data_IF_483486050121
#
_entry.id   IF_483486050121
#
_cell.length_a   1.000
_cell.length_b   1.000
_cell.length_c   1.000
_cell.angle_alpha   90.00
_cell.angle_beta   90.00
_cell.angle_gamma   90.00
#
_symmetry.space_group_name_H-M   'P 1'
#
loop_
_entity.id
_entity.type
_entity.pdbx_description
1 polymer ?
#
# COMPACT_ATOMS: atom_id res chain seq x y z
N UNK A 1 -55.64 12.50 -19.16
CA UNK A 1 -54.41 13.29 -18.74
C UNK A 1 -52.62 12.65 -18.51
N UNK A 2 -52.51 12.67 -19.71
CA UNK A 2 -50.54 11.96 -19.17
C UNK A 2 -49.79 13.40 -18.60
N UNK A 3 -49.45 12.88 -17.83
CA UNK A 3 -48.35 13.66 -17.07
C UNK A 3 -46.99 13.06 -17.36
N UNK A 4 -46.14 13.91 -17.81
CA UNK A 4 -44.90 13.39 -18.77
C UNK A 4 -43.99 13.55 -17.71
N UNK A 5 -43.11 13.08 -17.51
CA UNK A 5 -42.18 12.18 -16.62
C UNK A 5 -41.00 12.04 -17.66
N UNK A 6 -40.30 13.57 -17.81
CA UNK A 6 -39.38 13.72 -18.65
C UNK A 6 -37.86 14.65 -18.24
N UNK A 7 -38.22 14.69 -16.66
CA UNK A 7 -36.86 15.81 -16.21
C UNK A 7 -36.11 15.02 -15.67
N UNK A 8 -35.38 13.88 -15.12
CA UNK A 8 -34.70 13.08 -14.61
C UNK A 8 -33.39 12.46 -15.53
N UNK A 9 -33.42 12.55 -16.73
CA UNK A 9 -32.41 11.91 -17.67
C UNK A 9 -31.25 12.94 -18.14
N UNK A 10 -31.59 14.00 -18.23
CA UNK A 10 -30.84 15.26 -18.64
C UNK A 10 -29.48 15.54 -18.13
N UNK A 11 -29.94 15.37 -16.23
CA UNK A 11 -28.87 15.62 -15.48
C UNK A 11 -27.97 14.57 -15.20
N UNK A 12 -28.13 13.06 -15.22
CA UNK A 12 -27.09 12.49 -15.47
C UNK A 12 -26.64 12.05 -16.49
N UNK A 13 -26.69 12.64 -17.86
CA UNK A 13 -25.90 12.47 -18.74
C UNK A 13 -25.21 13.77 -18.80
N UNK A 14 -25.40 14.60 -18.32
CA UNK A 14 -24.18 15.79 -17.59
C UNK A 14 -23.12 15.43 -17.20
N UNK A 15 -23.54 15.05 -16.02
CA UNK A 15 -22.83 14.42 -15.12
C UNK A 15 -22.17 13.53 -15.40
N UNK A 16 -22.44 12.64 -16.60
CA UNK A 16 -21.30 11.97 -17.00
C UNK A 16 -20.16 12.17 -18.10
N UNK A 17 -20.89 13.09 -18.94
CA UNK A 17 -20.24 13.84 -19.78
C UNK A 17 -18.85 14.81 -19.46
N UNK A 18 -19.43 15.58 -18.27
CA UNK A 18 -18.35 16.03 -17.25
C UNK A 18 -17.19 15.40 -16.18
N UNK A 19 -17.66 14.31 -16.00
CA UNK A 19 -16.97 13.31 -15.33
C UNK A 19 -15.45 12.41 -16.44
N UNK A 20 -16.09 12.42 -17.62
CA UNK A 20 -15.45 12.25 -18.90
C UNK A 20 -14.19 12.76 -19.11
N UNK A 21 -14.78 14.53 -19.61
CA UNK A 21 -14.29 15.33 -19.28
C UNK A 21 -12.94 15.38 -18.90
N UNK A 22 -13.07 15.38 -17.25
CA UNK A 22 -12.03 15.27 -16.13
C UNK A 22 -11.30 13.95 -16.12
N UNK A 23 -11.28 12.96 -16.70
CA UNK A 23 -10.96 11.94 -17.05
C UNK A 23 -10.04 12.13 -18.33
N UNK A 24 -10.13 12.87 -19.34
CA UNK A 24 -9.50 13.17 -20.33
C UNK A 24 -8.75 13.96 -20.65
N UNK A 25 -8.85 15.00 -19.39
CA UNK A 25 -7.85 16.24 -19.29
C UNK A 25 -6.81 15.64 -18.04
N UNK A 26 -7.37 14.51 -17.46
CA UNK A 26 -6.23 14.35 -16.36
C UNK A 26 -5.37 13.47 -17.26
N UNK A 27 -5.56 12.47 -17.87
CA UNK A 27 -4.95 11.62 -18.67
C UNK A 27 -3.81 12.57 -19.67
N UNK A 28 -4.42 13.53 -20.37
CA UNK A 28 -3.72 14.40 -21.22
C UNK A 28 -2.65 15.20 -20.36
N UNK A 29 -2.77 15.95 -19.37
CA UNK A 29 -1.40 15.92 -18.59
C UNK A 29 -0.57 15.22 -17.94
N UNK A 30 -0.90 13.87 -17.73
CA UNK A 30 -0.46 12.36 -17.61
C UNK A 30 0.84 12.35 -18.64
N UNK A 31 0.23 12.51 -20.27
CA UNK A 31 0.66 11.91 -21.29
C UNK A 31 1.57 13.70 -21.72
N UNK A 32 1.58 14.89 -21.42
CA UNK A 32 2.47 15.59 -21.30
C UNK A 32 3.26 15.55 -20.78
N UNK A 33 3.37 15.34 -19.47
CA UNK A 33 4.36 14.73 -18.26
C UNK A 33 5.05 13.33 -18.46
N UNK A 34 4.76 13.02 -19.98
CA UNK A 34 5.35 11.16 -20.40
C UNK A 34 5.44 10.35 -19.09
N UNK A 35 4.24 10.80 -18.54
CA UNK A 35 3.51 9.66 -17.43
C UNK A 35 2.48 9.09 -18.28
N UNK A 36 2.72 8.47 -19.33
CA UNK A 36 1.31 7.62 -20.55
C UNK A 36 1.14 7.16 -19.22
N UNK A 37 0.02 6.79 -18.68
CA UNK A 37 0.05 4.62 -17.97
C UNK A 37 -0.44 3.82 -19.00
N UNK A 38 -0.96 3.78 -20.51
CA UNK A 38 -1.25 3.08 -21.36
C UNK A 38 0.04 3.16 -21.70
N UNK A 39 1.25 3.26 -21.73
CA UNK A 39 2.83 2.66 -22.00
C UNK A 39 2.95 1.23 -21.17
N UNK A 40 2.51 1.07 -19.96
CA UNK A 40 3.34 0.37 -19.29
C UNK A 40 1.56 -0.99 -19.52
N UNK A 41 2.07 -1.68 -20.63
CA UNK A 41 0.90 -3.04 -20.81
C UNK A 41 1.22 -3.81 -20.22
N UNK A 42 1.98 -3.84 -19.47
CA UNK A 42 2.83 -6.01 -18.92
C UNK A 42 3.33 -4.65 -17.92
N UNK A 43 2.99 -5.44 -16.74
CA UNK A 43 3.94 -5.64 -15.32
C UNK A 43 3.84 -7.45 -14.76
N UNK A 44 5.23 -7.18 -14.51
CA UNK A 44 5.49 -8.55 -13.77
C UNK A 44 5.72 -8.54 -12.33
N UNK A 45 4.35 -9.16 -11.81
CA UNK A 45 3.79 -9.68 -10.49
C UNK A 45 4.60 -10.99 -10.10
N UNK A 46 5.24 -10.86 -9.21
CA UNK A 46 5.79 -12.21 -8.82
C UNK A 46 4.97 -12.59 -7.51
N UNK A 47 4.20 -11.89 -6.56
CA UNK A 47 3.39 -13.20 -5.42
C UNK A 47 2.33 -11.82 -5.42
N UNK A 48 1.31 -12.60 -5.00
CA UNK A 48 -0.28 -12.10 -4.65
C UNK A 48 -0.24 -11.57 -3.32
N UNK A 49 -1.28 -10.87 -2.79
CA UNK A 49 -1.06 -10.19 -1.66
C UNK A 49 -1.35 -11.50 -0.20
N UNK A 50 -2.16 -12.60 -0.61
CA UNK A 50 -1.83 -13.71 0.52
C UNK A 50 -0.46 -14.41 0.52
N UNK A 51 0.35 -14.87 -0.57
CA UNK A 51 1.27 -15.99 -1.02
C UNK A 51 2.50 -14.21 -0.44
N UNK A 52 2.16 -13.18 0.15
CA UNK A 52 3.57 -12.33 0.46
C UNK A 52 3.59 -12.64 2.32
N UNK A 53 2.54 -12.61 2.48
CA UNK A 53 1.82 -12.55 4.19
C UNK A 53 2.59 -14.40 4.73
N UNK A 54 2.45 -15.65 3.59
CA UNK A 54 3.00 -17.02 3.50
C UNK A 54 4.04 -16.74 4.01
N UNK A 55 4.74 -15.91 2.66
CA UNK A 55 6.35 -16.11 2.56
C UNK A 55 6.86 -15.37 3.99
N UNK A 56 6.55 -13.90 4.50
CA UNK A 56 7.06 -13.27 5.44
C UNK A 56 7.01 -14.28 6.46
N UNK A 57 5.77 -14.84 6.86
CA UNK A 57 5.60 -15.70 7.76
C UNK A 57 6.49 -16.85 7.75
N UNK A 58 6.58 -17.74 7.35
CA UNK A 58 8.01 -18.22 6.77
C UNK A 58 9.42 -18.27 6.64
N UNK A 59 9.51 -17.05 6.49
CA UNK A 59 10.77 -16.45 6.50
C UNK A 59 11.57 -15.85 7.62
N UNK A 60 10.17 -14.83 7.99
CA UNK A 60 9.77 -14.51 9.93
C UNK A 60 10.14 -16.43 10.91
N UNK A 61 9.54 -17.21 10.70
CA UNK A 61 10.25 -18.63 11.31
C UNK A 61 11.05 -19.05 10.81
N UNK A 62 11.79 -19.00 9.92
CA UNK A 62 13.25 -19.41 9.61
C UNK A 62 14.65 -18.72 10.17
N UNK A 63 14.30 -17.15 9.78
CA UNK A 63 15.40 -16.63 10.80
C UNK A 63 15.07 -16.30 12.16
N UNK A 64 14.43 -16.44 13.04
CA UNK A 64 13.94 -16.71 14.48
C UNK A 64 14.55 -17.82 15.04
N UNK A 65 14.55 -18.45 13.95
CA UNK A 65 14.00 -20.49 14.85
C UNK A 65 15.14 -20.18 15.90
N UNK A 66 14.45 -20.94 17.16
CA UNK A 66 15.89 -21.26 18.35
C UNK A 66 15.60 -20.15 19.27
N UNK A 67 14.95 -18.91 18.70
CA UNK A 67 14.81 -17.99 19.81
C UNK A 67 14.02 -17.78 20.64
N UNK A 68 14.70 -17.64 21.65
CA UNK A 68 13.33 -17.49 23.36
C UNK A 68 12.36 -16.51 23.08
N UNK A 69 11.49 -16.84 23.81
CA UNK A 69 10.56 -15.78 23.84
C UNK A 69 11.05 -15.04 24.78
N UNK A 70 10.58 -13.24 24.93
CA UNK A 70 10.63 -12.65 26.02
C UNK A 70 9.82 -13.21 27.31
N UNK A 71 10.45 -13.37 28.10
CA UNK A 71 10.34 -13.16 29.45
C UNK A 71 10.16 -12.00 30.47
N UNK A 72 9.07 -11.81 30.71
CA UNK A 72 8.38 -11.33 31.14
C UNK A 72 7.98 -10.77 32.89
N UNK A 73 7.86 -12.49 33.33
CA UNK A 73 7.58 -12.83 34.60
C UNK A 73 8.74 -12.35 35.19
N UNK A 74 7.75 -11.51 36.69
CA UNK A 74 8.42 -10.89 37.33
C UNK A 74 9.10 -9.54 36.95
N UNK A 75 8.94 -8.79 36.33
CA UNK A 75 9.42 -7.57 35.60
C UNK A 75 7.98 -6.38 36.11
N UNK A 76 8.54 -5.38 37.16
CA UNK A 76 7.62 -4.45 36.68
C UNK A 76 6.68 -3.71 35.44
N UNK A 77 6.17 -3.17 34.95
CA UNK A 77 5.69 -2.34 34.03
C UNK A 77 5.97 -1.75 32.65
N UNK A 78 6.96 -0.98 33.34
CA UNK A 78 8.32 -0.34 32.57
C UNK A 78 9.46 -1.08 32.27
N UNK A 79 9.96 -1.78 32.96
CA UNK A 79 10.94 -2.99 32.57
C UNK A 79 10.50 -4.16 31.59
N UNK A 80 9.07 -4.89 31.70
CA UNK A 80 8.57 -5.51 30.70
C UNK A 80 8.48 -5.20 29.92
N UNK A 81 7.96 -3.54 29.24
CA UNK A 81 7.68 -2.60 28.07
C UNK A 81 9.31 -2.30 27.45
N UNK A 82 9.94 -2.00 28.19
CA UNK A 82 11.86 -2.06 27.80
C UNK A 82 12.03 -3.13 27.04
N UNK A 83 12.14 -4.36 27.93
CA UNK A 83 12.22 -5.98 27.16
C UNK A 83 11.30 -6.18 25.65
N UNK A 84 10.61 -5.89 25.91
CA UNK A 84 9.06 -6.09 24.74
C UNK A 84 10.05 -5.34 23.73
N UNK A 85 10.19 -4.16 23.91
CA UNK A 85 10.81 -2.89 22.85
C UNK A 85 11.97 -3.66 22.16
N UNK A 86 13.00 -4.18 23.16
CA UNK A 86 14.32 -4.10 22.63
C UNK A 86 14.03 -5.42 21.74
N UNK A 87 13.47 -6.23 22.31
CA UNK A 87 13.20 -7.70 21.32
C UNK A 87 12.33 -7.38 20.28
N UNK A 88 11.75 -6.35 20.09
CA UNK A 88 11.04 -6.05 18.88
C UNK A 88 12.17 -5.16 17.80
N UNK A 89 13.10 -4.39 18.64
CA UNK A 89 13.72 -3.64 17.78
C UNK A 89 15.18 -4.86 17.17
N UNK A 90 15.32 -5.88 18.32
CA UNK A 90 16.69 -6.88 17.70
C UNK A 90 15.74 -7.73 16.21
N UNK A 91 14.49 -8.23 16.80
CA UNK A 91 13.80 -9.00 15.81
C UNK A 91 13.90 -7.99 14.30
N UNK A 92 12.90 -6.99 14.40
CA UNK A 92 12.85 -5.88 13.10
C UNK A 92 14.44 -6.02 12.24
N UNK A 93 15.84 -5.85 13.02
CA UNK A 93 17.16 -6.02 12.87
C UNK A 93 17.59 -7.06 12.29
N UNK A 94 17.53 -8.38 12.79
CA UNK A 94 17.62 -9.60 11.50
C UNK A 94 16.68 -9.57 10.71
N UNK A 95 15.20 -8.95 10.51
CA UNK A 95 14.34 -9.55 9.76
C UNK A 95 15.17 -7.82 8.28
N UNK A 96 15.29 -7.11 8.71
CA UNK A 96 16.03 -6.25 7.82
C UNK A 96 17.47 -6.50 7.24
N UNK A 97 18.42 -7.00 7.74
CA UNK A 97 19.07 -7.66 7.30
C UNK A 97 19.62 -8.78 5.79
N UNK A 98 17.85 -9.41 6.21
CA UNK A 98 17.48 -10.32 4.69
C UNK A 98 16.25 -9.85 4.39
N UNK A 99 16.20 -8.90 3.49
CA UNK A 99 14.72 -8.60 2.90
C UNK A 99 14.12 -9.36 2.08
N UNK A 100 13.31 -9.51 2.07
CA UNK A 100 12.04 -10.93 0.74
C UNK A 100 11.53 -9.75 -0.11
N UNK A 101 11.91 -9.70 -1.48
CA UNK A 101 11.74 -9.12 -2.04
C UNK A 101 10.61 -9.43 -3.15
N UNK A 102 9.59 -8.68 -3.06
CA UNK A 102 8.38 -9.19 -3.66
C UNK A 102 8.06 -7.83 -4.49
N UNK A 103 7.48 -8.68 -5.65
CA UNK A 103 5.98 -7.34 -6.81
C UNK A 103 5.57 -7.84 -6.32
N UNK A 104 4.46 -6.40 -5.99
CA UNK A 104 2.88 -7.07 -6.27
C UNK A 104 2.08 -5.71 -6.98
N UNK A 105 1.18 -6.09 -7.74
CA UNK A 105 0.39 -5.62 -7.88
C UNK A 105 -1.78 -5.43 -7.88
N UNK A 106 -2.16 -4.52 -7.74
CA UNK A 106 -3.15 -4.32 -6.89
C UNK A 106 -4.26 -3.13 -7.02
N UNK A 107 -5.39 -3.24 -6.55
CA UNK A 107 -6.08 -1.70 -6.76
C UNK A 107 -6.13 -1.05 -5.06
N UNK A 108 -5.38 0.44 -4.86
CA UNK A 108 -4.99 1.06 -4.23
C UNK A 108 -6.59 0.80 -2.81
N UNK A 109 -7.21 1.11 -2.18
CA UNK A 109 -8.25 0.63 -1.55
C UNK A 109 -7.99 2.04 -0.76
N UNK A 110 -7.69 2.07 -0.09
CA UNK A 110 -7.42 3.23 1.18
C UNK A 110 -5.61 3.51 0.94
N UNK A 111 -5.59 5.21 1.29
CA UNK A 111 -4.19 5.84 1.12
C UNK A 111 -4.62 6.98 2.65
N UNK A 112 -3.53 7.19 3.61
CA UNK A 112 -3.18 7.86 4.38
C UNK A 112 -1.58 8.21 4.77
N UNK A 113 -1.70 9.58 4.53
CA UNK A 113 -0.70 10.32 4.86
C UNK A 113 0.08 10.78 5.81
N UNK A 114 0.97 10.49 6.38
CA UNK A 114 1.31 11.07 8.17
C UNK A 114 2.55 11.73 7.89
N UNK A 115 2.88 12.52 7.80
CA UNK A 115 3.78 13.38 7.09
C UNK A 115 4.85 12.73 6.74
N UNK A 116 6.01 12.16 6.60
CA UNK A 116 7.03 11.67 5.89
C UNK A 116 6.76 10.05 5.72
N UNK A 117 5.61 9.85 6.38
CA UNK A 117 5.14 8.43 5.99
C UNK A 117 3.87 8.48 5.56
N UNK A 118 3.72 7.12 4.27
CA UNK A 118 2.16 6.76 3.80
C UNK A 118 1.58 4.91 4.01
N UNK A 119 0.71 5.10 4.71
CA UNK A 119 -0.17 3.82 4.98
C UNK A 119 -0.94 3.75 3.39
N UNK A 120 -0.75 2.93 2.91
CA UNK A 120 -2.37 1.83 1.82
C UNK A 120 -1.67 0.82 1.87
N UNK A 121 -3.48 0.50 1.54
CA UNK A 121 -4.22 -0.83 1.30
C UNK A 121 -3.87 -0.68 -0.42
N UNK A 122 -3.57 -1.99 -0.29
CA UNK A 122 -3.18 -2.76 -2.19
C UNK A 122 -4.23 -4.33 -1.68
N UNK A 123 -5.06 -4.52 -2.94
CA UNK A 123 -5.88 -5.50 -2.85
C UNK A 123 -5.93 -6.26 -4.28
N UNK A 124 -5.88 -7.12 -4.60
CA UNK A 124 -5.77 -7.61 -5.55
C UNK A 124 -6.91 -8.97 -5.52
N UNK A 125 -6.46 -10.01 -6.60
CA UNK A 125 -7.57 -11.25 -6.21
C UNK A 125 -7.48 -12.02 -5.31
N UNK A 126 -6.39 -12.18 -4.12
CA UNK A 126 -6.40 -13.53 -3.29
C UNK A 126 -6.74 -12.51 -2.28
N UNK A 127 -6.58 -11.39 -1.76
CA UNK A 127 -6.85 -10.64 -0.82
C UNK A 127 -6.14 -9.35 -0.24
N UNK A 128 -5.66 -8.47 0.58
CA UNK A 128 -5.47 -7.48 0.67
C UNK A 128 -4.00 -7.21 1.59
N UNK A 129 -3.30 -6.12 1.41
CA UNK A 129 -2.30 -6.16 2.12
C UNK A 129 -2.16 -4.45 2.34
N UNK A 130 -1.57 -4.40 3.74
CA UNK A 130 -1.04 -2.64 3.78
C UNK A 130 0.30 -2.77 3.56
N UNK A 131 0.76 -1.70 3.15
CA UNK A 131 1.79 -0.84 2.69
C UNK A 131 1.93 0.01 3.30
N UNK A 132 3.45 -0.10 3.55
CA UNK A 132 4.39 1.38 4.64
C UNK A 132 5.52 1.84 3.37
N UNK A 133 4.90 3.35 3.29
CA UNK A 133 6.18 3.52 2.11
C UNK A 133 6.34 5.15 3.04
N UNK A 134 8.00 5.22 3.22
CA UNK A 134 8.72 6.10 3.90
C UNK A 134 9.04 7.19 2.95
N UNK A 135 9.25 7.65 3.02
CA UNK A 135 9.42 8.99 1.65
C UNK A 135 10.96 9.10 1.48
N UNK A 136 11.75 9.28 3.18
CA UNK A 136 12.98 8.90 2.71
C UNK A 136 14.00 7.28 2.14
N UNK A 137 13.28 6.71 2.09
CA UNK A 137 13.35 5.29 1.18
C UNK A 137 13.03 5.38 -0.06
N UNK A 138 12.02 6.02 -0.33
CA UNK A 138 11.64 6.39 -1.94
C UNK A 138 12.82 7.68 -2.62
N UNK A 139 13.22 8.14 -1.56
CA UNK A 139 13.67 9.95 -1.93
C UNK A 139 14.71 9.90 -3.46
N UNK A 140 14.69 8.95 -4.05
CA UNK A 140 15.98 9.19 -5.24
C UNK A 140 15.36 9.44 -6.19
N UNK A 141 14.24 9.25 -6.36
CA UNK A 141 13.57 9.16 -7.75
C UNK A 141 11.76 9.86 -7.99
N UNK A 142 11.61 10.71 -6.90
CA UNK A 142 10.41 11.70 -7.30
C UNK A 142 10.54 12.70 -6.57
N UNK A 143 11.13 14.01 -7.23
CA UNK A 143 10.72 15.15 -6.77
C UNK A 143 9.36 15.51 -7.07
N UNK A 144 8.63 15.16 -6.33
CA UNK A 144 7.46 15.66 -7.13
C UNK A 144 6.84 17.32 -6.91
N UNK A 145 7.14 17.90 -8.04
CA UNK A 145 7.07 19.25 -7.75
C UNK A 145 5.84 19.71 -6.81
N UNK A 146 5.82 20.33 -6.32
CA UNK A 146 4.80 21.31 -5.58
C UNK A 146 3.66 22.01 -6.48
#
# INVERSE_FOLDING_TARGET
MAGQNNGKQGGQQQDVNQLLKVRREKLANLQEAGQDPFQITKYDVTHHTSDVKDLYNAHEEKLLAGRPAVNTDGMDEAAAREAVKADYEERRSIMDADPVHVSIAGRMMFKRVMGKASFANIQDLKGSIQIYVARDAICLLYTSPS
#
